data_IF_832601710945
#
_entry.id   IF_832601710945
#
_cell.length_a   1.000
_cell.length_b   1.000
_cell.length_c   1.000
_cell.angle_alpha   90.00
_cell.angle_beta   90.00
_cell.angle_gamma   90.00
#
_symmetry.space_group_name_H-M   'P 1'
#
loop_
_entity.id
_entity.type
_entity.pdbx_description
1 polymer ?
#
# COMPACT_ATOMS: atom_id res chain seq x y z
N UNK A 1 -2.26 12.23 -20.26
CA UNK A 1 -2.76 11.58 -19.01
C UNK A 1 -1.78 11.75 -18.30
N UNK A 2 -0.73 11.06 -17.86
CA UNK A 2 0.31 11.12 -17.20
C UNK A 2 0.94 12.66 -16.43
N UNK A 3 1.21 13.58 -17.31
CA UNK A 3 1.60 15.23 -17.16
C UNK A 3 0.72 15.65 -16.13
N UNK A 4 -1.24 15.17 -16.57
CA UNK A 4 -2.13 16.14 -15.73
C UNK A 4 -2.55 15.53 -14.45
N UNK A 5 -1.87 13.56 -14.47
CA UNK A 5 -2.42 13.47 -12.85
C UNK A 5 -1.10 13.56 -12.55
N UNK A 6 0.14 14.07 -12.84
CA UNK A 6 0.76 14.63 -12.11
C UNK A 6 0.76 16.20 -11.43
N UNK A 7 0.30 16.81 -12.34
CA UNK A 7 0.16 17.89 -11.83
C UNK A 7 -1.00 17.87 -10.86
N UNK A 8 -1.80 17.64 -11.25
CA UNK A 8 -3.21 17.01 -10.26
C UNK A 8 -2.60 16.68 -8.65
N UNK A 9 -2.02 15.82 -8.37
CA UNK A 9 -1.54 14.96 -7.35
C UNK A 9 -0.63 16.47 -6.75
N UNK A 10 0.47 16.63 -7.21
CA UNK A 10 1.34 17.62 -6.37
C UNK A 10 0.66 18.81 -6.18
N UNK A 11 -0.63 19.28 -6.83
CA UNK A 11 -1.06 20.10 -5.87
C UNK A 11 -1.46 19.82 -5.02
N UNK A 12 -2.12 19.01 -4.76
CA UNK A 12 -3.03 18.29 -3.79
C UNK A 12 -2.05 17.84 -2.66
N UNK A 13 -0.67 17.19 -2.65
CA UNK A 13 0.15 17.39 -1.63
C UNK A 13 0.30 18.42 -1.23
N UNK A 14 0.39 19.28 -2.15
CA UNK A 14 0.91 21.30 -1.71
C UNK A 14 -0.29 21.39 -0.48
N UNK A 15 -1.06 21.34 -1.11
CA UNK A 15 -2.21 21.82 -0.32
C UNK A 15 -2.28 21.42 1.22
N UNK A 16 -2.41 19.86 1.09
CA UNK A 16 -2.13 19.09 2.48
C UNK A 16 -1.05 19.70 3.17
N UNK A 17 0.38 19.78 2.34
CA UNK A 17 1.28 20.37 3.08
C UNK A 17 1.29 21.23 4.01
N UNK A 18 0.58 22.39 2.88
CA UNK A 18 0.04 24.13 3.68
C UNK A 18 -1.27 23.86 4.83
N UNK A 19 -1.88 22.49 4.60
CA UNK A 19 -2.87 22.69 5.80
C UNK A 19 -2.32 22.23 7.03
N UNK A 20 -1.52 21.28 7.01
CA UNK A 20 -0.51 20.29 7.69
C UNK A 20 0.59 20.87 8.68
N UNK A 21 1.37 22.36 7.63
CA UNK A 21 2.38 23.01 9.02
C UNK A 21 2.34 22.80 10.35
N UNK A 22 1.12 23.08 10.80
CA UNK A 22 1.46 23.15 12.58
C UNK A 22 1.04 21.86 12.98
N UNK A 23 1.37 20.79 12.11
CA UNK A 23 0.77 19.55 12.98
C UNK A 23 2.42 18.92 12.96
N UNK A 24 3.03 18.17 13.66
CA UNK A 24 4.17 17.38 13.87
C UNK A 24 4.17 16.24 13.02
N UNK A 25 5.19 15.91 12.85
CA UNK A 25 5.65 14.94 11.12
C UNK A 25 5.28 13.84 12.05
N UNK A 26 5.14 12.56 11.32
CA UNK A 26 4.76 11.25 12.14
C UNK A 26 6.09 10.92 12.41
N UNK A 27 5.82 9.91 13.34
CA UNK A 27 7.74 9.44 14.17
C UNK A 27 7.55 7.80 12.99
N UNK A 28 8.99 7.94 12.97
CA UNK A 28 9.14 6.53 12.57
C UNK A 28 9.15 5.52 14.00
N UNK A 29 8.88 4.54 13.33
CA UNK A 29 9.12 2.71 14.59
C UNK A 29 10.08 3.06 14.89
N UNK A 30 10.12 2.61 16.10
CA UNK A 30 11.02 2.57 16.89
C UNK A 30 11.95 1.17 17.08
N UNK A 31 11.45 0.15 16.13
CA UNK A 31 12.16 -0.81 15.46
C UNK A 31 11.36 -2.05 14.63
N UNK A 32 11.73 -3.13 13.80
CA UNK A 32 11.51 -3.57 13.05
C UNK A 32 9.73 -4.19 13.64
N UNK A 33 10.27 -5.05 14.43
CA UNK A 33 9.32 -5.65 15.64
C UNK A 33 8.14 -4.56 15.99
N UNK A 34 8.22 -3.31 15.82
CA UNK A 34 6.96 -2.45 16.44
C UNK A 34 6.25 -1.97 15.11
N UNK A 35 6.97 -1.95 13.90
CA UNK A 35 6.59 -1.42 12.86
C UNK A 35 5.65 -2.73 12.27
N UNK A 36 6.12 -3.83 12.04
CA UNK A 36 5.17 -5.09 11.96
C UNK A 36 4.18 -5.22 12.60
N UNK A 37 4.18 -4.61 13.94
CA UNK A 37 2.73 -4.63 14.86
C UNK A 37 1.90 -4.09 14.03
N UNK A 38 2.34 -2.51 13.94
CA UNK A 38 1.69 -1.26 13.70
C UNK A 38 0.72 -1.36 11.95
N UNK A 39 1.56 -2.02 11.12
CA UNK A 39 1.59 -2.40 9.81
C UNK A 39 0.13 -3.17 9.89
N UNK A 40 0.48 -4.28 10.47
CA UNK A 40 -0.61 -5.65 11.15
C UNK A 40 -1.74 -4.98 11.45
N UNK A 41 -2.33 -3.56 12.82
CA UNK A 41 -3.24 -3.23 13.00
C UNK A 41 -4.07 -2.43 12.29
N UNK A 42 -2.71 -1.69 11.01
CA UNK A 42 -3.23 -0.79 10.17
C UNK A 42 -4.08 -1.36 8.91
N UNK A 43 -3.67 -3.12 8.80
CA UNK A 43 -3.93 -3.45 7.72
C UNK A 43 -5.67 -4.05 8.05
N UNK A 44 -5.68 -4.24 9.35
CA UNK A 44 -7.26 -4.89 10.10
C UNK A 44 -7.88 -3.83 9.98
N UNK A 45 -7.56 -2.42 10.37
CA UNK A 45 -8.11 -1.22 10.18
C UNK A 45 -8.78 -1.10 9.01
N UNK A 46 -7.95 -1.39 7.90
CA UNK A 46 -8.64 -0.70 6.42
C UNK A 46 -9.55 -2.04 5.99
N UNK A 47 -8.98 -3.51 6.26
CA UNK A 47 -10.49 -3.92 6.34
C UNK A 47 -11.86 -3.89 6.97
N UNK A 48 -11.70 -3.45 8.07
CA UNK A 48 -13.37 -2.90 9.04
C UNK A 48 -13.48 -1.95 8.14
N UNK A 49 -12.93 -0.84 7.95
CA UNK A 49 -12.93 0.50 7.35
C UNK A 49 -14.09 0.19 5.80
N UNK A 50 -13.66 -1.13 4.86
CA UNK A 50 -13.63 -1.13 3.51
C UNK A 50 -14.90 -1.91 3.92
N UNK A 51 -15.38 -2.59 4.87
CA UNK A 51 -16.95 -3.23 5.08
C UNK A 51 -18.05 -2.58 5.43
N UNK A 52 -17.50 -1.48 7.02
CA UNK A 52 -18.02 -1.00 7.72
C UNK A 52 -19.24 0.25 6.84
N UNK A 53 -18.22 0.74 5.54
CA UNK A 53 -18.73 1.30 4.83
C UNK A 53 -19.29 0.90 3.25
N UNK A 54 -19.66 -0.06 3.40
CA UNK A 54 -19.78 -0.84 2.19
C UNK A 54 -19.00 -0.55 1.02
N UNK A 55 -17.85 -0.30 0.84
CA UNK A 55 -16.72 -0.03 -0.38
C UNK A 55 -16.76 -1.49 -0.98
N UNK A 56 -15.86 -2.48 -0.56
CA UNK A 56 -15.97 -3.71 -0.72
C UNK A 56 -16.01 -4.67 0.80
N UNK A 57 -16.46 -6.15 -0.08
CA UNK A 57 -16.14 -7.18 0.52
C UNK A 57 -14.87 -8.04 0.68
N UNK A 58 -14.37 -8.33 1.56
CA UNK A 58 -13.08 -8.71 1.58
C UNK A 58 -13.67 -10.53 2.07
N UNK A 59 -13.81 -11.33 1.56
CA UNK A 59 -13.59 -12.62 1.58
C UNK A 59 -12.66 -13.09 2.75
N UNK A 60 -13.64 -14.08 3.76
CA UNK A 60 -12.92 -14.95 4.83
C UNK A 60 -12.13 -15.89 4.38
N UNK A 61 -11.86 -16.20 3.19
CA UNK A 61 -10.75 -16.76 3.19
C UNK A 61 -9.72 -16.56 2.40
N UNK A 62 -9.57 -14.80 2.73
CA UNK A 62 -8.07 -14.13 2.28
C UNK A 62 -7.21 -13.73 3.46
N UNK A 63 -6.63 -14.23 3.24
CA UNK A 63 -4.98 -14.10 4.09
C UNK A 63 -4.62 -12.82 4.47
N UNK A 64 -3.84 -12.23 5.38
CA UNK A 64 -3.23 -10.90 5.45
C UNK A 64 -2.43 -10.34 4.87
N UNK A 65 -1.89 -8.99 4.52
CA UNK A 65 -0.70 -8.89 3.87
C UNK A 65 -0.13 -7.88 5.09
N UNK A 66 1.41 -9.05 5.54
CA UNK A 66 2.31 -8.21 6.69
C UNK A 66 3.43 -7.74 5.94
N UNK A 67 4.51 -7.15 6.93
CA UNK A 67 5.44 -7.29 7.11
C UNK A 67 6.42 -8.55 7.66
N UNK A 68 7.62 -8.28 7.11
CA UNK A 68 8.67 -9.75 8.07
C UNK A 68 9.86 -9.33 7.46
N UNK A 69 10.45 -8.92 8.85
CA UNK A 69 12.50 -8.85 8.13
C UNK A 69 12.66 -9.46 7.22
N UNK A 70 13.92 -8.16 6.21
CA UNK A 70 14.51 -9.05 5.30
C UNK A 70 15.38 -10.26 5.53
N UNK A 71 15.06 -11.74 5.17
CA UNK A 71 16.03 -12.40 5.58
C UNK A 71 17.65 -11.89 5.09
N UNK A 72 18.78 -12.48 5.86
CA UNK A 72 20.22 -12.42 5.29
C UNK A 72 20.39 -12.57 4.14
N UNK A 73 20.17 -13.86 4.10
CA UNK A 73 20.34 -14.53 2.91
C UNK A 73 19.85 -13.97 1.63
N UNK A 74 18.82 -12.71 1.69
CA UNK A 74 18.39 -12.26 0.74
C UNK A 74 18.59 -10.51 0.49
N UNK A 75 19.19 -10.03 1.68
CA UNK A 75 19.83 -8.39 1.71
C UNK A 75 20.52 -8.70 0.28
N UNK A 76 21.52 -9.63 0.03
CA UNK A 76 22.83 -9.30 -0.71
C UNK A 76 22.15 -9.26 -2.72
N UNK A 77 20.97 -9.47 -2.49
CA UNK A 77 20.47 -10.14 -3.84
C UNK A 77 19.69 -8.53 -4.32
N UNK A 78 19.49 -7.44 -3.56
CA UNK A 78 19.02 -6.27 -3.97
C UNK A 78 17.82 -5.85 -4.77
N UNK A 79 16.53 -6.50 -4.42
CA UNK A 79 15.32 -6.70 -4.85
C UNK A 79 14.99 -5.56 -5.26
N UNK A 80 14.40 -5.44 -6.44
CA UNK A 80 13.39 -4.16 -6.95
C UNK A 80 12.20 -4.39 -6.22
N UNK A 81 11.30 -5.35 -6.25
CA UNK A 81 10.31 -5.47 -5.41
C UNK A 81 10.48 -6.38 -4.24
N UNK A 82 9.96 -6.18 -3.13
CA UNK A 82 10.22 -6.85 -1.66
C UNK A 82 8.73 -7.62 -1.56
N UNK A 83 8.02 -7.44 -2.16
CA UNK A 83 6.43 -8.05 -1.58
C UNK A 83 6.09 -9.48 -2.73
N UNK A 84 6.26 -10.48 -1.26
CA UNK A 84 6.48 -11.93 -1.74
C UNK A 84 3.93 -11.73 -1.44
N UNK A 85 3.75 -11.71 -2.93
CA UNK A 85 2.20 -11.75 -3.03
C UNK A 85 1.70 -13.25 -3.35
N UNK A 86 2.16 -14.43 -2.32
CA UNK A 86 2.00 -15.70 -2.94
C UNK A 86 1.36 -16.30 -3.99
N UNK A 87 0.71 -17.23 -4.23
CA UNK A 87 0.36 -17.55 -5.62
C UNK A 87 -0.45 -18.54 -5.53
N UNK A 88 -1.24 -19.19 -7.12
CA UNK A 88 -2.37 -19.84 -6.78
C UNK A 88 -2.05 -21.13 -6.07
N UNK A 89 -1.63 -21.50 -5.14
CA UNK A 89 -1.25 -22.64 -4.61
C UNK A 89 -0.66 -22.37 -3.19
N UNK A 90 -0.47 -21.10 -3.23
CA UNK A 90 -0.22 -20.51 -1.39
C UNK A 90 -1.84 -19.67 -1.35
N UNK A 91 -2.78 -19.77 -1.56
CA UNK A 91 -4.33 -18.80 -1.27
C UNK A 91 -4.49 -18.73 0.39
N UNK A 92 -3.65 -19.98 1.22
CA UNK A 92 -4.24 -20.10 2.56
C UNK A 92 -2.85 -19.68 3.38
N UNK A 93 -1.75 -18.49 2.51
CA UNK A 93 -0.70 -18.17 3.44
C UNK A 93 -0.77 -16.73 2.88
N UNK A 94 -0.23 -15.84 4.09
CA UNK A 94 0.08 -14.30 4.09
C UNK A 94 0.55 -13.88 3.19
N UNK A 95 0.52 -12.59 2.50
CA UNK A 95 1.28 -11.95 1.19
C UNK A 95 2.43 -11.40 2.70
N UNK A 96 3.16 -11.60 1.80
CA UNK A 96 4.77 -10.43 2.89
C UNK A 96 5.40 -9.59 2.21
N UNK A 97 5.49 -8.65 2.72
CA UNK A 97 6.43 -7.96 2.24
C UNK A 97 7.46 -7.79 3.13
N UNK A 98 8.44 -7.95 2.21
CA UNK A 98 10.16 -7.81 3.37
C UNK A 98 10.77 -5.98 3.54
N UNK A 99 10.48 -5.81 4.84
CA UNK A 99 11.23 -4.33 5.04
C UNK A 99 12.50 -4.78 5.61
N UNK A 100 13.56 -3.77 5.50
CA UNK A 100 14.66 -3.18 6.43
C UNK A 100 14.78 -2.86 7.05
N UNK A 101 15.36 -2.21 8.42
CA UNK A 101 15.01 -1.30 9.41
C UNK A 101 15.07 0.05 9.30
N UNK A 102 14.24 0.30 9.97
CA UNK A 102 13.27 1.54 9.74
C UNK A 102 14.52 2.66 10.13
N UNK A 103 14.48 3.82 9.12
CA UNK A 103 15.93 4.83 9.18
C UNK A 103 15.67 5.65 8.78
N UNK A 104 15.83 7.09 9.09
CA UNK A 104 15.93 8.26 8.72
C UNK A 104 16.46 8.03 7.06
N UNK A 105 17.70 7.11 6.91
CA UNK A 105 18.55 7.26 5.53
C UNK A 105 17.63 6.09 4.37
N UNK A 106 16.38 6.09 4.29
CA UNK A 106 15.32 5.00 3.80
C UNK A 106 15.44 6.25 2.61
N UNK A 107 15.29 5.65 1.69
CA UNK A 107 14.48 6.07 -0.09
C UNK A 107 13.43 6.85 0.35
N UNK A 108 12.53 7.76 -0.13
CA UNK A 108 11.39 7.83 0.20
C UNK A 108 10.57 7.48 0.44
N UNK A 109 9.50 6.54 -0.16
CA UNK A 109 8.81 5.44 -0.18
C UNK A 109 8.64 4.63 0.81
N UNK A 110 10.08 4.24 1.26
CA UNK A 110 10.30 3.62 2.52
C UNK A 110 10.36 4.23 3.64
N UNK A 111 10.55 5.23 3.82
CA UNK A 111 10.23 6.24 4.93
C UNK A 111 8.90 6.30 4.94
N UNK A 112 8.41 7.14 4.27
CA UNK A 112 6.76 7.21 3.91
C UNK A 112 6.02 6.07 4.37
N UNK A 113 6.19 4.62 4.12
CA UNK A 113 5.78 3.51 4.17
C UNK A 113 6.31 3.23 6.39
N UNK A 114 7.25 3.62 6.36
CA UNK A 114 7.58 3.18 7.56
C UNK A 114 6.72 4.26 8.65
N UNK A 115 6.80 5.28 8.40
CA UNK A 115 6.01 6.74 8.84
C UNK A 115 4.32 6.48 8.73
N UNK A 116 4.06 5.76 8.22
CA UNK A 116 2.74 5.21 7.72
C UNK A 116 2.35 4.46 6.66
N UNK A 117 2.19 2.78 6.87
CA UNK A 117 2.37 2.20 6.09
C UNK A 117 0.80 1.46 5.64
N UNK A 118 -0.57 2.71 5.93
CA UNK A 118 -1.20 2.64 5.15
C UNK A 118 -1.65 2.59 3.60
N UNK A 119 -0.56 3.70 3.14
CA UNK A 119 -0.65 3.50 1.26
C UNK A 119 -0.22 2.32 1.06
N UNK A 120 0.70 1.92 1.62
CA UNK A 120 1.74 0.40 0.79
C UNK A 120 0.49 -0.68 1.32
N UNK A 121 -0.11 -0.65 2.46
CA UNK A 121 -0.80 -1.93 2.15
C UNK A 121 -1.99 -1.71 1.62
N UNK A 122 -2.44 -0.32 1.00
CA UNK A 122 -3.71 -0.09 0.38
C UNK A 122 -3.34 -0.45 -1.22
N UNK A 123 -2.23 0.17 -1.70
CA UNK A 123 -1.81 -0.78 -2.77
C UNK A 123 -1.42 -1.74 -2.78
N UNK A 124 -0.67 -2.31 -2.12
CA UNK A 124 0.31 -3.84 -2.27
C UNK A 124 -0.69 -4.83 -1.65
N UNK A 125 -1.29 -4.60 -0.79
CA UNK A 125 -1.80 -5.35 -0.11
C UNK A 125 -3.97 -5.26 -0.81
N UNK A 126 -4.90 -4.66 0.36
CA UNK A 126 -5.80 -4.68 -0.22
C UNK A 126 -6.50 -3.28 0.21
N UNK A 127 -7.34 -2.98 -0.85
CA UNK A 127 -8.01 -3.88 -1.95
C UNK A 127 -6.89 -4.00 -3.10
N UNK A 128 -5.94 -3.56 -3.63
CA UNK A 128 -4.77 -3.43 -4.54
C UNK A 128 -4.24 -4.89 -4.89
N UNK A 129 -3.20 -4.81 -5.14
CA UNK A 129 -2.64 -6.00 -6.16
C UNK A 129 -3.13 -7.63 -5.58
N UNK A 130 -2.57 -7.50 -4.10
CA UNK A 130 -2.26 -8.98 -3.36
C UNK A 130 -4.23 -9.01 -3.95
N UNK A 131 -5.01 -8.41 -3.28
CA UNK A 131 -6.31 -8.71 -2.90
C UNK A 131 -7.00 -9.05 -4.66
N UNK A 132 -6.59 -8.56 -5.92
CA UNK A 132 -6.89 -8.39 -6.88
C UNK A 132 -6.04 -9.77 -7.66
N UNK A 133 -5.06 -10.21 -7.02
CA UNK A 133 -4.39 -11.20 -7.94
C UNK A 133 -4.93 -12.62 -6.80
N UNK A 134 -5.31 -12.75 -5.71
CA UNK A 134 -5.78 -13.58 -4.82
C UNK A 134 -7.10 -13.73 -5.78
N UNK A 135 -8.05 -12.66 -5.96
CA UNK A 135 -9.46 -13.03 -6.51
C UNK A 135 -9.33 -13.61 -7.66
N UNK A 136 -8.08 -13.20 -8.55
CA UNK A 136 -7.79 -14.06 -10.10
C UNK A 136 -7.92 -15.48 -9.53
N UNK A 137 -6.84 -15.77 -8.57
CA UNK A 137 -5.91 -16.97 -8.92
C UNK A 137 -7.30 -18.17 -8.35
N UNK A 138 -8.44 -17.32 -7.44
CA UNK A 138 -9.28 -18.11 -6.87
C UNK A 138 -10.42 -18.40 -7.71
N UNK A 139 -10.70 -18.11 -9.14
CA UNK A 139 -11.83 -17.61 -10.43
C UNK A 139 -11.72 -19.08 -10.61
N UNK A 140 -13.33 -19.80 -10.89
CA UNK A 140 -13.11 -21.06 -11.23
C UNK A 140 -12.78 -21.30 -12.71
N UNK A 141 -13.11 -20.66 -13.62
CA UNK A 141 -12.30 -20.64 -14.66
C UNK A 141 -10.92 -20.11 -15.33
N UNK A 142 -10.36 -21.57 -15.15
CA UNK A 142 -9.12 -21.68 -14.98
C UNK A 142 -8.34 -20.39 -16.34
N UNK A 143 -8.50 -20.25 -17.46
CA UNK A 143 -8.75 -18.92 -18.51
C UNK A 143 -8.58 -17.89 -17.85
N UNK A 144 -9.06 -17.57 -17.06
CA UNK A 144 -8.91 -16.18 -15.83
C UNK A 144 -8.35 -16.06 -14.87
N UNK A 145 -7.61 -17.29 -14.40
CA UNK A 145 -7.06 -17.12 -13.12
C UNK A 145 -5.53 -16.32 -13.60
N UNK A 146 -5.24 -16.13 -15.03
CA UNK A 146 -3.79 -15.26 -15.20
C UNK A 146 -4.28 -14.25 -16.06
N UNK A 147 -4.62 -13.35 -15.67
CA UNK A 147 -4.34 -12.19 -16.41
C UNK A 147 -3.46 -11.53 -16.30
N UNK A 148 -2.50 -10.95 -16.89
CA UNK A 148 -1.47 -10.49 -17.27
C UNK A 148 -1.80 -8.93 -18.22
N UNK A 149 -1.84 -8.03 -17.66
CA UNK A 149 -1.86 -6.60 -17.85
C UNK A 149 -1.05 -5.66 -17.13
N UNK A 150 -0.13 -4.99 -17.38
CA UNK A 150 1.06 -4.44 -16.84
C UNK A 150 -0.32 -2.73 -16.29
N UNK A 151 -0.77 -2.67 -17.06
CA UNK A 151 -1.31 -1.60 -16.95
C UNK A 151 -2.79 -1.32 -16.25
N UNK A 152 -3.73 -2.64 -16.38
CA UNK A 152 -4.66 -2.94 -15.21
C UNK A 152 -3.74 -3.15 -13.72
N UNK A 153 -2.84 -4.03 -13.43
CA UNK A 153 -2.18 -4.23 -12.60
C UNK A 153 -1.62 -2.78 -11.39
N UNK A 154 -0.77 -2.16 -12.50
CA UNK A 154 -0.64 -0.84 -11.73
C UNK A 154 -1.57 0.15 -11.36
N UNK A 155 -2.56 -0.16 -12.37
CA UNK A 155 -3.82 0.89 -12.68
C UNK A 155 -4.68 0.83 -11.27
N UNK A 156 -4.65 -0.86 -10.60
CA UNK A 156 -5.77 -1.16 -9.38
C UNK A 156 -5.24 -0.84 -8.41
N UNK A 157 -3.90 -0.41 -8.06
CA UNK A 157 -2.88 -0.09 -6.74
C UNK A 157 -3.13 1.12 -6.73
N UNK A 158 -2.96 2.38 -7.50
CA UNK A 158 -2.70 3.74 -7.84
C UNK A 158 -5.08 4.07 -7.84
N UNK A 159 -5.95 3.29 -7.89
CA UNK A 159 -7.20 3.59 -8.23
C UNK A 159 -7.29 3.46 -6.76
N UNK A 160 -7.30 2.23 -6.11
CA UNK A 160 -7.38 1.85 -4.41
C UNK A 160 -6.43 2.83 -3.88
N UNK A 161 -5.49 3.21 -3.94
CA UNK A 161 -5.30 4.95 -3.06
C UNK A 161 -6.01 5.66 -3.38
N UNK A 162 -6.57 6.30 -4.32
CA UNK A 162 -7.61 7.32 -4.31
C UNK A 162 -8.96 6.82 -3.75
N UNK A 163 -9.10 5.79 -4.41
CA UNK A 163 -10.88 5.53 -3.63
C UNK A 163 -10.81 5.78 -2.00
N UNK A 164 -9.41 5.00 -1.63
CA UNK A 164 -9.50 4.85 -0.07
C UNK A 164 -9.37 6.42 0.32
N UNK A 165 -8.51 7.10 -0.16
CA UNK A 165 -8.79 8.84 0.00
C UNK A 165 -9.99 9.61 0.12
N UNK A 166 -10.26 9.29 -0.74
CA UNK A 166 -11.89 9.89 -1.26
C UNK A 166 -12.74 9.53 -0.33
N UNK A 167 -12.34 7.82 0.04
CA UNK A 167 -13.84 7.36 1.26
C UNK A 167 -13.12 7.94 2.55
N UNK A 168 -12.37 8.36 2.74
CA UNK A 168 -12.09 9.37 3.83
C UNK A 168 -11.39 8.12 5.07
N UNK A 169 -10.37 7.36 4.81
CA UNK A 169 -9.54 6.43 5.73
C UNK A 169 -8.56 6.77 6.38
N UNK A 170 -8.47 8.12 6.16
CA UNK A 170 -7.73 9.30 6.92
C UNK A 170 -8.44 10.11 7.21
N UNK A 171 -9.32 10.22 7.44
CA UNK A 171 -10.27 11.82 7.40
C UNK A 171 -9.98 11.96 9.18
N UNK A 172 -9.85 11.22 9.99
CA UNK A 172 -9.80 11.17 11.34
C UNK A 172 -8.64 11.01 12.15
N UNK A 173 -7.39 10.71 10.94
CA UNK A 173 -6.02 10.26 11.30
C UNK A 173 -5.17 11.97 11.80
N UNK A 174 -3.55 11.79 12.35
CA UNK A 174 -3.01 12.16 11.97
C UNK A 174 -2.52 13.16 10.52
N UNK A 175 -2.66 14.54 10.68
CA UNK A 175 -2.94 14.93 9.30
C UNK A 175 -1.95 14.76 8.24
N UNK A 176 -0.73 14.57 8.74
CA UNK A 176 0.46 13.78 7.53
C UNK A 176 0.10 12.35 6.51
N UNK A 177 -0.74 11.82 7.09
CA UNK A 177 -1.21 10.23 6.76
C UNK A 177 -1.79 10.66 5.20
N UNK A 178 -2.51 11.58 4.66
CA UNK A 178 -2.82 12.42 3.85
C UNK A 178 -1.84 12.81 2.80
N UNK A 179 -0.78 13.26 3.67
CA UNK A 179 0.58 14.01 2.67
C UNK A 179 1.13 12.78 1.96
N UNK A 180 0.84 11.71 2.76
CA UNK A 180 1.97 10.03 2.18
C UNK A 180 1.43 9.40 1.39
N UNK A 181 -0.34 9.77 0.84
CA UNK A 181 -1.34 8.81 0.16
C UNK A 181 -1.45 9.88 -1.35
N UNK A 182 -1.22 11.37 -1.37
CA UNK A 182 -1.39 12.49 -2.23
C UNK A 182 0.56 12.26 -2.81
N UNK A 183 1.20 12.03 -2.00
CA UNK A 183 2.60 12.33 -2.76
C UNK A 183 3.08 10.62 -3.89
N UNK A 184 2.36 9.58 -2.82
CA UNK A 184 2.19 8.18 -3.69
C UNK A 184 1.67 8.49 -5.05
N UNK A 185 0.19 8.83 -5.25
CA UNK A 185 -0.15 9.19 -6.23
C UNK A 185 0.90 10.02 -7.36
N UNK A 186 1.27 11.55 -6.55
CA UNK A 186 2.13 11.98 -7.27
C UNK A 186 3.37 11.31 -8.25
N UNK A 187 4.56 10.84 -7.82
CA UNK A 187 5.37 10.01 -7.69
C UNK A 187 5.17 8.73 -9.02
N UNK A 188 4.13 8.37 -8.42
CA UNK A 188 3.79 7.43 -9.88
C UNK A 188 2.98 8.12 -10.90
N UNK A 189 2.70 8.74 -10.92
CA UNK A 189 2.43 10.00 -11.94
C UNK A 189 3.65 10.19 -12.42
N UNK A 190 3.86 10.69 -11.94
CA UNK A 190 5.69 10.97 -12.92
C UNK A 190 6.13 10.14 -13.49
N UNK A 191 6.25 8.49 -13.44
CA UNK A 191 6.58 7.38 -14.00
C UNK A 191 6.02 7.23 -15.21
N UNK A 192 4.34 7.49 -15.72
CA UNK A 192 3.89 7.33 -16.51
C UNK A 192 3.75 8.17 -17.50
N UNK A 193 5.08 9.28 -17.58
CA UNK A 193 4.81 10.72 -18.45
C UNK A 193 5.87 10.73 -19.45
#
# INVERSE_FOLDING_TARGET
>A
MGRQEWDRAVSFEAFERQRNENVPPLKLPANTDSWIKDAAAKELAIREFLQKHGILTVPDWLQHYTLRPMPEYLRALGFGENDDFTSPSRLNENCIRYVTEPSGNLGYFWRATAEDPRPITVHEGIPGHYFQLCLSWKHEEPIRRHYYDSGANEGIGFYAEEMMLQAGVVRRQPAHARNHLQFHASARAARGS
#
